data_IF_737096929018
#
_entry.id   IF_737096929018
#
_cell.length_a   1.000
_cell.length_b   1.000
_cell.length_c   1.000
_cell.angle_alpha   90.00
_cell.angle_beta   90.00
_cell.angle_gamma   90.00
#
_symmetry.space_group_name_H-M   'P 1'
#
loop_
_entity.id
_entity.type
_entity.pdbx_description
1 polymer ?
#
# COMPACT_ATOMS: atom_id res chain seq x y z
N UNK A 1 -6.31 0.02 -29.06
CA UNK A 1 -7.53 0.77 -28.35
C UNK A 1 -8.04 -0.84 -27.36
N UNK A 2 -8.20 -0.51 -26.26
CA UNK A 2 -9.13 -1.52 -25.05
C UNK A 2 -10.22 -2.25 -25.47
N UNK A 3 -10.07 -2.82 -27.00
CA UNK A 3 -11.40 -3.81 -26.66
C UNK A 3 -10.47 -5.08 -26.50
N UNK A 4 -11.34 -6.16 -25.90
CA UNK A 4 -11.56 -7.32 -25.77
C UNK A 4 -12.28 -8.33 -27.13
N UNK A 5 -11.24 -9.29 -27.61
CA UNK A 5 -11.58 -9.68 -28.78
C UNK A 5 -12.35 -11.70 -28.04
N UNK A 6 -13.37 -11.41 -28.53
CA UNK A 6 -14.24 -13.09 -27.92
C UNK A 6 -13.64 -13.93 -28.26
N UNK A 7 -14.04 -14.71 -27.63
CA UNK A 7 -13.14 -16.25 -27.93
C UNK A 7 -13.84 -16.67 -29.42
N UNK A 8 -15.00 -16.36 -30.10
CA UNK A 8 -15.25 -16.00 -31.59
C UNK A 8 -14.94 -15.23 -32.42
N UNK A 9 -13.65 -14.55 -32.36
CA UNK A 9 -13.01 -13.48 -32.76
C UNK A 9 -13.58 -11.82 -33.07
N UNK A 10 -14.40 -11.49 -32.59
CA UNK A 10 -15.12 -10.80 -32.96
C UNK A 10 -15.02 -9.32 -31.68
N UNK A 11 -14.70 -7.94 -32.33
CA UNK A 11 -14.59 -7.05 -31.79
C UNK A 11 -15.41 -6.96 -30.62
N UNK A 12 -14.96 -6.60 -28.65
CA UNK A 12 -16.18 -6.53 -27.95
C UNK A 12 -15.87 -4.70 -27.52
N UNK A 13 -17.09 -4.60 -27.01
CA UNK A 13 -16.76 -3.03 -25.87
C UNK A 13 -17.22 -2.86 -25.06
N UNK A 14 -16.86 -4.21 -24.02
CA UNK A 14 -16.87 -4.49 -22.60
C UNK A 14 -15.47 -3.55 -22.13
N UNK A 15 -15.43 -3.36 -21.09
CA UNK A 15 -13.78 -2.88 -20.58
C UNK A 15 -12.85 -3.82 -20.13
N UNK A 16 -11.49 -3.81 -20.57
CA UNK A 16 -10.84 -4.28 -20.64
C UNK A 16 -10.88 -4.67 -18.79
N UNK A 17 -10.61 -5.38 -18.44
CA UNK A 17 -10.93 -5.76 -16.70
C UNK A 17 -9.24 -5.60 -16.45
N UNK A 18 -8.86 -5.18 -15.38
CA UNK A 18 -7.73 -5.37 -14.89
C UNK A 18 -7.51 -6.66 -14.71
N UNK A 19 -6.39 -6.77 -14.63
CA UNK A 19 -5.50 -8.33 -14.30
C UNK A 19 -5.79 -8.24 -12.31
N UNK A 20 -6.60 -9.05 -11.57
CA UNK A 20 -6.35 -9.11 -10.52
C UNK A 20 -5.41 -9.53 -9.62
N UNK A 21 -4.94 -8.81 -8.51
CA UNK A 21 -3.74 -9.21 -8.26
C UNK A 21 -4.27 -9.46 -6.76
N UNK A 22 -3.58 -9.66 -5.74
CA UNK A 22 -3.62 -10.64 -4.84
C UNK A 22 -2.88 -10.02 -3.97
N UNK A 23 -3.47 -9.34 -2.52
CA UNK A 23 -2.17 -9.12 -1.49
C UNK A 23 -1.34 -10.20 -1.09
N UNK A 24 0.20 -9.82 -1.39
CA UNK A 24 1.06 -11.19 -0.36
C UNK A 24 1.31 -10.45 0.85
N UNK A 25 1.28 -12.01 1.69
CA UNK A 25 1.64 -11.75 2.98
C UNK A 25 3.12 -11.05 3.13
N UNK A 26 3.72 -9.60 4.34
CA UNK A 26 5.00 -9.06 3.84
C UNK A 26 6.26 -10.40 3.99
N UNK A 27 6.68 -9.63 3.27
CA UNK A 27 8.44 -10.33 3.38
C UNK A 27 8.96 -10.01 5.17
N UNK A 28 10.27 -10.52 4.66
CA UNK A 28 11.09 -10.82 5.96
C UNK A 28 11.63 -9.46 6.30
N UNK A 29 11.66 -8.48 5.20
CA UNK A 29 12.65 -7.44 5.25
C UNK A 29 11.18 -6.05 5.41
N UNK A 30 9.73 -6.52 5.22
CA UNK A 30 8.89 -5.36 5.19
C UNK A 30 8.56 -5.55 6.57
N UNK A 31 8.18 -6.72 7.07
CA UNK A 31 8.32 -6.90 8.91
C UNK A 31 9.31 -5.95 9.39
N UNK A 32 10.60 -6.53 9.17
CA UNK A 32 11.43 -5.22 9.80
C UNK A 32 11.62 -4.19 9.96
N UNK A 33 11.19 -2.90 8.23
CA UNK A 33 11.20 -1.89 7.77
C UNK A 33 9.64 -1.94 9.15
N UNK A 34 8.80 -2.40 9.03
CA UNK A 34 7.59 -1.67 10.03
C UNK A 34 7.61 -1.62 11.79
N UNK A 35 8.58 -2.26 12.21
CA UNK A 35 9.02 -2.38 13.30
C UNK A 35 9.51 -1.15 13.32
N UNK A 36 11.10 -0.77 12.43
CA UNK A 36 11.70 0.79 12.21
C UNK A 36 10.86 1.88 12.35
N UNK A 37 9.53 1.88 11.18
CA UNK A 37 8.72 2.96 11.33
C UNK A 37 8.06 3.27 12.29
N UNK A 38 7.14 1.97 12.65
CA UNK A 38 7.00 2.13 14.03
C UNK A 38 7.45 2.46 14.86
N UNK A 39 9.31 2.07 15.48
CA UNK A 39 9.96 2.98 16.29
C UNK A 39 10.08 4.72 16.31
N UNK A 40 10.04 4.83 14.74
CA UNK A 40 10.27 6.11 14.75
C UNK A 40 9.18 6.68 14.79
N UNK A 41 7.87 6.70 13.94
CA UNK A 41 6.56 7.34 14.74
C UNK A 41 6.26 7.23 15.74
N UNK A 42 6.54 6.18 17.05
CA UNK A 42 6.48 6.51 18.26
C UNK A 42 7.64 7.66 18.84
N UNK A 43 8.83 7.17 18.27
CA UNK A 43 9.52 8.41 18.84
C UNK A 43 9.35 10.08 18.17
N UNK A 44 8.58 10.29 17.42
CA UNK A 44 8.51 11.74 17.18
C UNK A 44 7.16 11.79 17.71
N UNK A 45 5.97 11.22 17.99
CA UNK A 45 4.86 11.31 18.98
C UNK A 45 5.51 11.57 19.93
N UNK A 46 6.10 10.71 21.24
CA UNK A 46 6.85 11.13 22.40
C UNK A 46 7.26 12.31 22.48
N UNK A 47 8.71 12.31 21.45
CA UNK A 47 9.15 13.83 21.22
C UNK A 47 8.30 15.00 21.16
N UNK A 48 7.76 14.75 20.38
CA UNK A 48 6.72 16.09 20.25
C UNK A 48 5.56 16.21 21.81
N UNK A 49 5.24 15.51 22.80
CA UNK A 49 4.38 15.39 23.46
C UNK A 49 5.42 15.96 24.36
N UNK A 50 6.37 15.55 24.62
CA UNK A 50 7.84 15.85 25.34
C UNK A 50 7.81 17.21 25.90
N UNK A 51 8.29 17.88 23.79
CA UNK A 51 8.41 19.09 24.02
C UNK A 51 6.97 19.87 24.75
N UNK A 52 5.79 19.79 24.56
CA UNK A 52 5.11 20.17 24.54
C UNK A 52 4.79 20.19 26.11
N UNK A 53 5.02 19.27 26.76
CA UNK A 53 5.26 19.28 28.83
C UNK A 53 6.15 20.37 28.65
N UNK A 54 7.60 20.22 28.03
CA UNK A 54 8.14 21.25 28.63
C UNK A 54 8.00 22.46 28.64
N UNK A 55 7.12 23.28 27.63
CA UNK A 55 6.94 24.44 27.25
C UNK A 55 5.74 24.97 27.78
N UNK A 56 4.89 23.99 28.83
CA UNK A 56 3.75 24.43 29.24
C UNK A 56 4.01 24.95 30.86
#
# INVERSE_FOLDING_TARGET
>A
MRYTVEEGGRLNNFAVEPKMYEAEPPTATEKRNYIILGALAFGLVAGVLSLAFVVS
#
